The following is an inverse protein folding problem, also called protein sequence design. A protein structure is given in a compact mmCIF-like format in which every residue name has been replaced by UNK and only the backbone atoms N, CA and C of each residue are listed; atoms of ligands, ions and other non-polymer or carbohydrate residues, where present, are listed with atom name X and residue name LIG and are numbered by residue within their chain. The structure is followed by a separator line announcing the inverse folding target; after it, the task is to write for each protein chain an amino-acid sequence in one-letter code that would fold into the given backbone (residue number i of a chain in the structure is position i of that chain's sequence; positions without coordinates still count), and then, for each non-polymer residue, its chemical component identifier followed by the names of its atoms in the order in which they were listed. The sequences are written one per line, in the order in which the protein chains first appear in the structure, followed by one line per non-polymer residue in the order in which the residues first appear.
data_IF_193506096669
#
_entry.id   IF_193506096669
#
_cell.length_a   1.000
_cell.length_b   1.000
_cell.length_c   1.000
_cell.angle_alpha   90.00
_cell.angle_beta   90.00
_cell.angle_gamma   90.00
#
_symmetry.space_group_name_H-M   'P 1'
#
loop_
_entity.id
_entity.type
_entity.pdbx_description
1 polymer ?
#
# COMPACT_ATOMS: atom_id res chain seq x y z
N UNK A 1 -6.34 21.92 8.15
CA UNK A 1 -6.40 20.58 8.33
C UNK A 1 -5.30 20.47 8.22
N UNK A 2 -4.32 19.12 8.80
CA UNK A 2 -3.28 18.41 9.03
C UNK A 2 -2.94 17.85 7.59
N UNK A 3 -1.81 18.18 7.20
CA UNK A 3 -1.13 17.36 6.45
C UNK A 3 -0.59 16.12 6.64
N UNK A 4 -0.52 15.12 5.74
CA UNK A 4 0.07 13.79 6.32
C UNK A 4 1.36 13.86 7.22
N UNK A 5 2.35 14.47 7.02
CA UNK A 5 3.15 14.75 7.27
C UNK A 5 3.54 15.43 8.87
N UNK A 6 2.24 16.69 8.92
CA UNK A 6 1.79 17.30 9.93
C UNK A 6 1.61 16.20 11.34
N UNK A 7 0.53 14.96 10.23
CA UNK A 7 -0.39 14.08 11.32
C UNK A 7 1.35 13.13 12.05
N UNK A 8 2.00 12.81 11.01
CA UNK A 8 2.96 12.23 11.87
C UNK A 8 4.10 12.14 12.58
N UNK A 9 4.24 13.55 12.14
CA UNK A 9 5.16 14.40 13.25
C UNK A 9 4.30 14.34 14.72
N UNK A 10 3.24 14.77 14.64
CA UNK A 10 2.23 14.81 16.29
C UNK A 10 2.08 13.20 16.57
N UNK A 11 1.66 12.26 15.93
CA UNK A 11 1.92 10.69 16.48
C UNK A 11 3.13 10.22 16.70
N UNK A 12 4.14 11.20 16.30
CA UNK A 12 5.39 10.54 16.29
C UNK A 12 5.82 10.68 18.36
N UNK A 13 5.89 11.85 18.34
CA UNK A 13 5.76 13.06 19.93
C UNK A 13 4.47 12.17 20.34
N UNK A 14 3.76 11.49 20.27
CA UNK A 14 2.41 10.85 21.43
C UNK A 14 3.27 9.62 21.42
N UNK A 15 4.03 8.79 20.46
CA UNK A 15 4.31 7.34 20.64
C UNK A 15 5.54 7.52 21.35
N UNK A 16 6.13 8.70 21.34
CA UNK A 16 7.29 8.99 22.49
C UNK A 16 6.75 9.38 23.74
N UNK A 17 5.76 10.00 23.92
CA UNK A 17 5.47 10.19 25.45
C UNK A 17 4.46 9.24 25.86
N UNK A 18 3.86 8.14 25.38
CA UNK A 18 3.49 6.60 25.65
C UNK A 18 4.44 6.07 25.86
N UNK A 19 5.54 5.66 25.36
CA UNK A 19 6.77 5.25 25.17
C UNK A 19 6.09 3.94 24.66
N UNK A 20 5.61 3.87 23.63
CA UNK A 20 4.96 2.70 22.42
C UNK A 20 6.58 2.72 21.26
N UNK A 21 7.06 1.85 22.16
CA UNK A 21 8.60 1.50 21.18
C UNK A 21 8.12 0.97 19.79
N UNK A 22 7.19 0.21 19.54
CA UNK A 22 6.91 0.29 17.96
C UNK A 22 6.76 0.76 17.28
N UNK A 23 5.38 1.89 17.70
CA UNK A 23 4.90 2.68 16.95
C UNK A 23 6.00 3.88 16.71
N UNK A 24 7.03 4.09 17.58
CA UNK A 24 8.11 5.17 17.70
C UNK A 24 8.93 4.92 16.44
N UNK A 25 9.51 3.49 16.78
CA UNK A 25 9.81 2.60 15.54
C UNK A 25 9.58 3.37 14.00
N UNK A 26 8.25 3.08 14.10
CA UNK A 26 7.87 2.63 12.24
C UNK A 26 7.56 4.08 12.53
N UNK A 27 7.22 5.38 12.98
CA UNK A 27 7.04 6.18 12.70
C UNK A 27 8.81 6.87 12.20
N UNK A 28 9.72 7.19 12.76
CA UNK A 28 10.80 7.04 12.66
C UNK A 28 11.83 7.03 11.43
N UNK A 29 11.12 5.78 10.73
CA UNK A 29 11.77 5.08 9.59
C UNK A 29 10.64 5.85 8.69
N UNK A 30 9.69 5.67 8.54
CA UNK A 30 8.54 6.33 7.91
C UNK A 30 9.27 8.17 7.73
N UNK A 31 9.35 8.46 9.02
CA UNK A 31 10.00 9.89 8.30
C UNK A 31 11.22 10.27 7.69
N UNK A 32 12.20 9.05 7.94
CA UNK A 32 13.46 8.60 7.51
C UNK A 32 13.29 8.32 5.54
N UNK A 33 12.24 8.01 5.57
CA UNK A 33 11.67 7.18 4.21
C UNK A 33 11.37 8.72 3.60
N UNK A 34 10.65 9.55 3.69
CA UNK A 34 9.74 10.15 3.56
C UNK A 34 10.97 11.68 2.74
N UNK A 35 11.77 11.64 3.70
CA UNK A 35 13.12 13.02 4.12
C UNK A 35 13.94 12.18 3.13
N UNK A 36 14.54 10.77 2.58
CA UNK A 36 15.20 10.05 1.70
C UNK A 36 14.81 10.31 0.33
N UNK A 37 13.85 10.51 -0.20
CA UNK A 37 12.58 10.65 -1.04
C UNK A 37 12.97 12.19 -1.75
N UNK A 38 12.31 13.27 -0.47
CA UNK A 38 12.56 14.44 -0.79
C UNK A 38 13.66 14.66 -1.26
N UNK A 39 15.68 14.18 -0.58
CA UNK A 39 16.53 15.11 -0.89
C UNK A 39 17.24 14.15 -1.62
N UNK A 40 16.38 13.10 -3.18
CA UNK A 40 16.82 12.56 -4.02
C UNK A 40 16.98 14.12 -5.65
N UNK A 41 17.96 13.64 -6.18
CA UNK A 41 18.27 15.35 -7.12
C UNK A 41 17.05 14.84 -8.13
N UNK A 42 16.53 16.45 -8.47
CA UNK A 42 15.23 16.93 -8.82
C UNK A 42 14.09 17.17 -7.98
N UNK A 43 13.77 15.94 -6.96
CA UNK A 43 12.86 15.66 -6.60
C UNK A 43 12.28 16.93 -5.69
N UNK A 44 11.08 17.12 -5.30
CA UNK A 44 10.45 18.31 -4.77
C UNK A 44 9.96 17.39 -3.09
N UNK A 45 9.65 18.43 -2.43
CA UNK A 45 9.05 18.28 -1.32
C UNK A 45 7.37 17.44 -1.61
N UNK A 46 7.48 16.25 -0.27
CA UNK A 46 5.95 15.16 -0.97
C UNK A 46 4.93 15.79 -0.40
N UNK A 47 3.85 15.85 -1.35
CA UNK A 47 2.42 16.13 -0.91
C UNK A 47 2.10 14.63 -0.63
N UNK A 48 0.89 15.00 0.25
CA UNK A 48 -0.17 13.61 0.57
C UNK A 48 -0.19 12.47 -0.30
N UNK A 49 -0.45 12.78 -1.49
CA UNK A 49 -0.01 11.81 -2.47
C UNK A 49 1.05 11.09 -2.67
N UNK A 50 2.26 11.90 -2.58
CA UNK A 50 3.48 11.52 -2.48
C UNK A 50 3.81 10.38 -1.22
N UNK A 51 3.48 11.15 0.23
CA UNK A 51 3.46 10.41 1.28
C UNK A 51 3.03 9.28 1.05
N UNK A 52 1.70 8.91 0.88
CA UNK A 52 0.63 8.18 1.00
C UNK A 52 1.79 6.75 -0.35
N UNK A 53 2.08 7.00 -1.14
CA UNK A 53 2.91 6.40 -2.26
C UNK A 53 4.21 5.45 -1.22
N UNK A 54 4.86 6.26 -0.02
CA UNK A 54 6.32 6.21 0.49
C UNK A 54 5.49 4.91 1.36
N UNK A 55 4.47 5.34 1.78
CA UNK A 55 3.62 4.27 2.70
C UNK A 55 3.15 2.84 2.31
N UNK A 56 2.83 2.75 0.99
CA UNK A 56 2.00 1.67 -0.09
C UNK A 56 3.70 0.82 -0.28
N UNK A 57 4.86 1.69 -0.20
CA UNK A 57 6.07 0.97 -0.60
C UNK A 57 6.63 0.74 0.60
N UNK A 58 6.45 0.62 1.30
CA UNK A 58 6.86 0.37 2.78
C UNK A 58 6.23 -0.81 3.09
N UNK A 59 4.89 -1.03 3.12
CA UNK A 59 3.99 -1.88 2.99
C UNK A 59 4.05 -3.11 2.84
N UNK A 60 4.52 -2.97 1.17
CA UNK A 60 4.53 -4.30 0.24
C UNK A 60 5.65 -4.87 0.60
N UNK A 61 6.46 -3.70 0.90
CA UNK A 61 8.07 -4.84 1.39
C UNK A 61 7.99 -5.40 2.63
N UNK A 62 7.36 -4.65 3.54
CA UNK A 62 6.64 -5.65 5.07
C UNK A 62 5.99 -6.71 4.67
N UNK A 63 4.89 -7.02 3.52
CA UNK A 63 4.51 -7.98 3.28
C UNK A 63 5.43 -9.22 2.83
N UNK A 64 6.30 -8.68 2.25
CA UNK A 64 7.10 -10.09 1.08
C UNK A 64 8.10 -10.34 2.56
N UNK A 65 8.36 -9.32 3.35
CA UNK A 65 9.25 -10.19 4.55
C UNK A 65 8.46 -10.75 5.66
N UNK A 66 7.27 -10.55 5.37
CA UNK A 66 6.19 -11.66 6.00
C UNK A 66 6.55 -13.00 5.85
N UNK A 67 5.89 -13.21 4.54
CA UNK A 67 5.95 -14.33 3.41
C UNK A 67 7.85 -14.90 3.86
N UNK A 68 8.45 -14.53 3.37
CA UNK A 68 9.83 -15.27 3.95
C UNK A 68 10.12 -15.91 5.24
N UNK A 69 10.21 -14.82 6.22
CA UNK A 69 9.74 -14.96 7.75
C UNK A 69 8.83 -16.72 8.12
N UNK A 70 8.02 -16.29 7.16
CA UNK A 70 6.87 -17.48 7.85
C UNK A 70 7.49 -18.84 6.26
N UNK A 71 8.49 -18.34 5.70
CA UNK A 71 8.62 -19.62 5.01
C UNK A 71 9.53 -20.63 5.70
N UNK A 72 10.47 -19.52 6.57
CA UNK A 72 11.56 -19.89 7.13
C UNK A 72 11.16 -20.43 8.67
N UNK A 73 10.16 -20.40 9.08
CA UNK A 73 9.44 -20.88 10.10
C UNK A 73 10.05 -19.81 11.84
N UNK A 74 10.12 -18.60 11.12
CA UNK A 74 10.31 -17.56 12.05
C UNK A 74 8.70 -16.93 12.49
N UNK A 75 8.06 -17.18 12.80
CA UNK A 75 6.71 -17.01 12.98
C UNK A 75 6.63 -15.20 13.87
N UNK A 76 8.01 -15.30 14.84
CA UNK A 76 8.15 -14.34 15.99
C UNK A 76 8.58 -13.13 14.93
N UNK A 77 9.51 -13.26 14.07
CA UNK A 77 9.60 -11.86 13.47
C UNK A 77 8.56 -11.78 12.26
N UNK A 78 7.93 -12.76 11.82
CA UNK A 78 6.53 -12.46 10.39
C UNK A 78 5.63 -11.55 11.36
N UNK A 79 5.44 -11.86 12.74
CA UNK A 79 4.12 -11.27 13.65
C UNK A 79 4.87 -9.42 13.78
N UNK A 80 6.41 -9.36 13.89
CA UNK A 80 6.98 -8.38 14.70
C UNK A 80 6.52 -7.34 13.09
N UNK A 81 6.92 -8.01 11.90
CA UNK A 81 6.66 -6.96 10.30
C UNK A 81 5.05 -6.56 10.10
N UNK A 82 4.39 -7.68 10.81
CA UNK A 82 3.05 -8.05 10.34
C UNK A 82 2.57 -6.50 10.97
N UNK A 83 2.66 -6.91 12.47
CA UNK A 83 2.36 -5.47 13.46
C UNK A 83 2.84 -3.83 12.91
N UNK A 84 4.02 -3.74 12.28
CA UNK A 84 4.23 -2.46 12.07
C UNK A 84 3.82 -2.22 10.41
N UNK A 85 3.00 -3.40 9.60
CA UNK A 85 2.11 -2.65 8.53
C UNK A 85 1.02 -2.30 9.25
N UNK A 86 0.28 -2.65 10.24
CA UNK A 86 -0.70 -2.23 10.72
C UNK A 86 -0.60 -0.81 11.27
N UNK A 87 0.17 -0.20 11.90
CA UNK A 87 0.99 1.20 12.14
C UNK A 87 0.49 2.09 10.69
N UNK A 88 1.33 1.32 9.18
CA UNK A 88 1.63 2.14 8.59
C UNK A 88 0.23 2.46 7.61
N UNK A 89 -0.51 1.11 7.82
CA UNK A 89 -2.13 0.98 7.16
C UNK A 89 -2.97 1.98 7.80
N UNK A 90 -2.51 2.53 8.77
CA UNK A 90 -3.63 3.22 9.68
C UNK A 90 -3.48 4.87 8.77
N UNK A 91 -2.71 5.37 8.01
CA UNK A 91 -2.38 6.37 7.53
C UNK A 91 -2.94 5.76 6.05
N UNK A 92 -3.21 5.21 5.21
CA UNK A 92 -3.71 5.09 3.97
C UNK A 92 -5.14 4.68 4.24
N UNK A 93 -5.91 5.37 3.15
CA UNK A 93 -7.41 5.41 2.56
C UNK A 93 -7.96 3.89 3.03
N UNK A 94 -8.83 4.18 3.50
CA UNK A 94 -10.42 2.78 3.57
C UNK A 94 -9.66 1.62 2.87
N UNK A 95 -9.35 0.69 3.26
CA UNK A 95 -8.73 -0.62 2.37
C UNK A 95 -10.06 -1.35 1.71
N UNK A 96 -10.19 -1.55 0.59
CA UNK A 96 -10.94 -2.13 -0.11
C UNK A 96 -11.20 -3.98 0.24
N UNK A 97 -12.32 -4.24 0.57
CA UNK A 97 -12.50 -6.04 0.53
C UNK A 97 -12.30 -6.16 -1.22
N UNK A 98 -11.87 -7.52 -0.30
CA UNK A 98 -12.14 -8.76 -1.67
C UNK A 98 -13.21 -8.48 -2.62
N UNK A 99 -14.41 -8.18 -2.28
CA UNK A 99 -15.43 -7.99 -2.99
C UNK A 99 -15.82 -6.95 -3.57
N UNK A 100 -15.34 -5.58 -3.10
CA UNK A 100 -15.22 -4.52 -3.38
C UNK A 100 -14.58 -4.19 -4.52
N UNK A 101 -12.95 -5.23 -4.69
CA UNK A 101 -11.75 -4.61 -5.48
C UNK A 101 -12.64 -5.73 -6.69
N UNK A 102 -12.98 -6.74 -6.60
CA UNK A 102 -13.73 -7.38 -7.80
C UNK A 102 -14.88 -6.60 -8.65
N UNK A 103 -15.90 -6.12 -7.89
CA UNK A 103 -16.37 -5.37 -8.80
C UNK A 103 -16.20 -4.00 -9.24
N UNK A 104 -14.71 -3.35 -8.66
CA UNK A 104 -14.21 -2.61 -9.62
C UNK A 104 -13.55 -3.30 -10.78
N UNK A 105 -12.92 -4.06 -10.33
CA UNK A 105 -11.91 -4.62 -11.73
C UNK A 105 -13.16 -4.92 -12.79
N UNK A 106 -14.29 -5.41 -12.49
CA UNK A 106 -15.83 -6.03 -13.29
C UNK A 106 -16.12 -4.86 -13.96
N UNK A 107 -15.98 -3.55 -13.52
CA UNK A 107 -16.87 -2.40 -14.12
C UNK A 107 -15.55 -1.76 -14.95
N UNK A 108 -14.20 -1.62 -14.49
CA UNK A 108 -13.19 -0.94 -15.06
C UNK A 108 -12.49 -2.25 -16.50
N UNK A 109 -13.32 -3.35 -16.64
CA UNK A 109 -13.07 -4.37 -17.71
C UNK A 109 -14.48 -4.18 -18.60
N UNK A 110 -15.46 -3.43 -18.02
CA UNK A 110 -16.63 -2.96 -18.90
C UNK A 110 -16.12 -2.13 -19.85
N UNK A 111 -15.90 -1.26 -18.91
CA UNK A 111 -15.70 0.01 -19.44
C UNK A 111 -14.32 -0.23 -20.66
N UNK A 112 -13.04 -0.42 -20.65
CA UNK A 112 -12.28 -1.08 -21.22
C UNK A 112 -12.36 -2.05 -22.45
N UNK A 113 -13.69 -2.59 -22.22
CA UNK A 113 -13.93 -3.38 -23.50
C UNK A 113 -13.57 -4.44 -23.71
N UNK A 114 -12.76 -5.12 -22.30
CA UNK A 114 -11.77 -6.26 -22.21
C UNK A 114 -12.81 -7.68 -22.58
N UNK A 115 -12.05 -8.88 -23.48
CA UNK A 115 -12.56 -9.73 -23.47
C UNK A 115 -11.80 -10.84 -23.21
N UNK A 116 -10.62 -10.47 -22.04
CA UNK A 116 -9.49 -11.81 -22.38
C UNK A 116 -8.37 -11.38 -21.49
N UNK A 117 -7.56 -12.00 -21.40
CA UNK A 117 -6.04 -11.76 -20.64
C UNK A 117 -4.93 -10.91 -21.29
N UNK A 118 -5.66 -10.90 -22.82
CA UNK A 118 -4.35 -9.61 -23.67
C UNK A 118 -4.67 -8.28 -23.41
N UNK A 119 -6.32 -7.94 -22.51
CA UNK A 119 -6.32 -6.85 -22.09
C UNK A 119 -6.04 -6.25 -20.52
N UNK A 120 -5.26 -6.61 -20.48
CA UNK A 120 -5.04 -6.67 -18.81
C UNK A 120 -4.46 -5.51 -18.27
N UNK A 121 -3.40 -5.04 -19.79
CA UNK A 121 -2.73 -3.37 -19.38
C UNK A 121 -3.50 -2.13 -19.95
N UNK A 122 -5.06 -2.64 -20.84
CA UNK A 122 -5.80 -1.50 -20.45
C UNK A 122 -6.73 -1.25 -19.06
N UNK A 123 -7.20 -2.46 -19.04
CA UNK A 123 -7.78 -2.83 -17.58
C UNK A 123 -7.22 -1.92 -16.30
N UNK A 124 -5.86 -2.46 -16.16
CA UNK A 124 -4.94 -1.70 -15.16
C UNK A 124 -4.64 -0.23 -15.63
N UNK A 125 -5.05 0.09 -16.65
CA UNK A 125 -4.72 1.61 -17.06
C UNK A 125 -5.75 2.60 -16.51
N UNK A 126 -7.06 2.38 -16.51
CA UNK A 126 -8.30 2.44 -15.67
C UNK A 126 -8.83 2.27 -14.16
N UNK A 127 -8.06 1.71 -13.54
CA UNK A 127 -8.33 0.58 -12.11
C UNK A 127 -7.32 1.54 -11.84
N UNK A 128 -6.08 1.40 -12.20
CA UNK A 128 -4.79 1.67 -10.85
C UNK A 128 -5.12 3.11 -10.42
N UNK A 129 -5.84 4.00 -10.93
CA UNK A 129 -6.10 5.52 -10.27
C UNK A 129 -7.26 5.68 -9.00
N UNK A 130 -8.04 4.68 -9.56
CA UNK A 130 -9.66 4.55 -8.72
C UNK A 130 -9.10 3.28 -7.41
N UNK A 131 -8.23 3.21 -7.39
CA UNK A 131 -7.64 1.82 -6.17
C UNK A 131 -6.41 2.03 -5.80
N UNK A 132 -5.98 3.04 -5.74
CA UNK A 132 -4.70 3.96 -5.48
C UNK A 132 -4.94 4.55 -3.98
N UNK A 133 -3.54 3.38 -3.17
CA UNK A 133 -3.81 3.36 -2.14
C UNK A 133 -4.78 2.86 -1.19
N UNK A 134 -5.91 2.06 -1.92
CA UNK A 134 -7.07 1.20 -1.39
C UNK A 134 -6.72 -0.03 -1.31
N UNK A 135 -5.86 -0.54 -2.24
CA UNK A 135 -5.50 -1.96 -2.53
C UNK A 135 -4.24 -2.07 -2.75
N UNK A 136 -3.75 -2.74 -2.87
CA UNK A 136 -1.83 -3.40 -2.70
C UNK A 136 -1.82 -4.23 -4.21
N UNK A 137 -0.84 -3.35 -4.90
CA UNK A 137 -0.60 -3.43 -6.39
C UNK A 137 -0.50 -4.81 -6.33
N UNK A 138 -0.02 -5.86 -5.79
CA UNK A 138 -0.18 -7.10 -6.43
C UNK A 138 -1.97 -8.00 -6.11
N UNK A 139 -2.58 -7.57 -5.43
CA UNK A 139 -3.63 -7.75 -5.03
C UNK A 139 -4.77 -7.66 -6.43
N UNK A 140 -4.59 -6.10 -6.58
CA UNK A 140 -5.24 -5.53 -7.99
C UNK A 140 -4.73 -6.23 -9.04
N UNK A 141 -3.67 -6.67 -9.57
CA UNK A 141 -2.99 -7.66 -10.37
C UNK A 141 -3.37 -8.75 -10.60
N UNK A 142 -3.79 -9.50 -9.56
CA UNK A 142 -3.90 -11.04 -9.51
C UNK A 142 -5.76 -10.77 -9.30
N UNK A 143 -6.69 -9.85 -9.19
CA UNK A 143 -7.98 -9.74 -9.16
C UNK A 143 -8.09 -9.25 -11.22
N UNK A 144 -7.37 -8.48 -11.19
CA UNK A 144 -7.62 -8.29 -12.97
C UNK A 144 -7.03 -9.46 -13.33
N UNK A 145 -6.38 -10.10 -13.55
CA UNK A 145 -5.93 -11.13 -14.15
C UNK A 145 -6.92 -12.22 -14.08
N UNK A 146 -7.70 -12.77 -12.75
CA UNK A 146 -8.36 -13.44 -12.34
C UNK A 146 -9.73 -12.96 -12.81
N UNK A 147 -9.88 -12.01 -12.98
CA UNK A 147 -11.26 -11.98 -13.82
C UNK A 147 -11.08 -11.99 -15.53
N UNK A 148 -9.92 -11.46 -16.15
CA UNK A 148 -9.48 -11.80 -17.14
C UNK A 148 -9.76 -13.12 -17.83
N UNK A 149 -9.05 -13.68 -17.08
CA UNK A 149 -9.23 -15.43 -17.60
C UNK A 149 -10.73 -16.01 -17.79
N UNK A 150 -11.57 -15.76 -16.59
CA UNK A 150 -12.82 -15.97 -16.56
C UNK A 150 -13.77 -15.67 -18.07
N UNK A 151 -12.92 -14.13 -18.34
CA UNK A 151 -13.84 -13.87 -19.49
C UNK A 151 -13.28 -14.65 -20.78
N UNK A 152 -12.03 -14.86 -21.16
CA UNK A 152 -11.45 -15.70 -22.02
C UNK A 152 -12.07 -17.42 -22.02
N UNK A 153 -12.37 -17.74 -21.17
CA UNK A 153 -12.85 -19.03 -20.93
C UNK A 153 -14.38 -19.41 -21.75
#
# INVERSE_FOLDING_TARGET
MSTLKERIDTELKDAMRAKDALKLGVLRMLKSAIKYKEVEPGAEALDDAGVLKVIATLVKQRRDSVEQYEAAGRADLAATEAAEIEVLQGYLPRQLSADELRALVAQAASEAGASGPKDMGAVMKLLSPRVQGQAEGRAVSEAVKAHLASLGS
#
